data_IF_186448560617
#
_entry.id   IF_186448560617
#
_cell.length_a   1.000
_cell.length_b   1.000
_cell.length_c   1.000
_cell.angle_alpha   90.00
_cell.angle_beta   90.00
_cell.angle_gamma   90.00
#
_symmetry.space_group_name_H-M   'P 1'
#
loop_
_entity.id
_entity.type
_entity.pdbx_description
1 polymer ?
#
# COMPACT_ATOMS: atom_id res chain seq x y z
N UNK A 1 -11.58 10.50 -16.04
CA UNK A 1 -11.15 10.03 -14.40
C UNK A 1 -11.60 11.14 -13.43
N UNK A 2 -12.17 10.15 -12.43
CA UNK A 2 -13.16 10.94 -11.36
C UNK A 2 -11.97 12.00 -10.50
N UNK A 3 -12.35 13.24 -9.87
CA UNK A 3 -11.20 14.11 -8.42
C UNK A 3 -10.56 12.76 -7.87
N UNK A 4 -11.65 12.48 -7.32
CA UNK A 4 -10.48 11.30 -6.36
C UNK A 4 -10.05 10.59 -7.06
N UNK A 5 -9.88 10.01 -8.13
CA UNK A 5 -8.97 8.71 -8.80
C UNK A 5 -7.88 9.57 -9.10
N UNK A 6 -7.84 11.00 -9.61
CA UNK A 6 -6.76 11.81 -10.00
C UNK A 6 -5.41 12.71 -8.65
N UNK A 7 -6.57 12.65 -7.39
CA UNK A 7 -6.05 12.60 -5.84
C UNK A 7 -5.51 11.61 -5.51
N UNK A 8 -5.93 10.22 -5.56
CA UNK A 8 -5.51 9.74 -5.34
C UNK A 8 -4.12 8.86 -5.80
N UNK A 9 -4.07 9.17 -7.63
CA UNK A 9 -3.08 9.44 -8.17
C UNK A 9 -1.55 9.86 -7.75
N UNK A 10 -1.70 11.41 -7.79
CA UNK A 10 -0.67 12.10 -7.22
C UNK A 10 -0.54 11.83 -6.00
N UNK A 11 -1.29 11.27 -4.64
CA UNK A 11 -0.95 10.80 -3.77
C UNK A 11 0.19 10.02 -3.89
N UNK A 12 -0.27 8.63 -4.21
CA UNK A 12 0.59 7.59 -4.97
C UNK A 12 1.73 7.56 -5.58
N UNK A 13 1.69 8.94 -6.43
CA UNK A 13 3.13 9.36 -6.87
C UNK A 13 4.32 10.11 -5.77
N UNK A 14 3.35 10.47 -5.32
CA UNK A 14 4.41 11.68 -4.39
C UNK A 14 4.90 10.61 -3.22
N UNK A 15 4.29 9.89 -2.56
CA UNK A 15 4.93 8.98 -1.41
C UNK A 15 5.79 7.94 -2.51
N UNK A 16 5.82 7.56 -3.48
CA UNK A 16 7.07 6.18 -4.73
C UNK A 16 8.00 7.13 -4.78
N UNK A 17 7.97 8.71 -5.07
CA UNK A 17 9.22 9.56 -5.38
C UNK A 17 9.58 9.96 -4.23
N UNK A 18 8.77 9.86 -2.87
CA UNK A 18 10.00 10.18 -1.88
C UNK A 18 10.76 9.22 -1.29
N UNK A 19 9.91 8.28 -1.03
CA UNK A 19 10.53 6.72 -0.33
C UNK A 19 11.71 6.20 -1.42
N UNK A 20 11.17 6.51 -2.53
CA UNK A 20 12.59 5.84 -3.73
C UNK A 20 13.63 6.83 -3.23
N UNK A 21 13.95 7.85 -3.29
CA UNK A 21 14.89 9.00 -2.49
C UNK A 21 15.46 8.86 -1.24
N UNK A 22 15.20 7.68 -0.11
CA UNK A 22 15.39 7.73 1.12
C UNK A 22 16.16 6.60 1.01
N UNK A 23 17.68 6.76 1.46
CA UNK A 23 18.29 5.46 1.41
C UNK A 23 18.02 4.67 3.50
N UNK A 24 17.26 5.10 3.96
CA UNK A 24 16.54 4.78 5.12
C UNK A 24 15.88 3.84 4.88
N UNK A 25 15.61 2.62 5.50
CA UNK A 25 14.16 1.68 5.93
C UNK A 25 13.22 2.49 6.36
N UNK A 26 13.42 2.74 7.74
CA UNK A 26 12.23 3.10 8.49
C UNK A 26 12.31 4.57 8.94
N UNK A 27 10.96 5.17 7.62
CA UNK A 27 10.85 6.67 7.90
C UNK A 27 9.29 6.66 8.67
N UNK A 28 8.97 8.16 8.80
CA UNK A 28 7.70 8.29 9.25
C UNK A 28 6.61 8.08 7.76
N UNK A 29 7.29 8.23 6.82
CA UNK A 29 6.14 8.47 5.43
C UNK A 29 6.28 7.13 5.13
N UNK A 30 7.19 5.98 5.25
CA UNK A 30 6.83 5.13 5.00
C UNK A 30 5.65 4.10 6.05
N UNK A 31 5.86 4.84 7.85
CA UNK A 31 4.79 4.34 8.79
C UNK A 31 3.79 4.56 8.05
N UNK A 32 3.37 5.51 7.54
CA UNK A 32 2.25 6.57 7.00
C UNK A 32 1.75 5.74 5.75
N UNK A 33 2.40 5.51 4.93
CA UNK A 33 2.10 4.84 4.22
C UNK A 33 1.61 3.16 4.35
N UNK A 34 2.15 2.37 5.25
CA UNK A 34 1.38 1.43 5.66
C UNK A 34 0.24 1.46 6.63
N UNK A 35 0.35 2.43 7.09
CA UNK A 35 -1.12 2.65 7.90
C UNK A 35 -2.29 3.20 6.73
N UNK A 36 -2.07 3.96 5.83
CA UNK A 36 -2.82 4.30 4.58
C UNK A 36 -3.40 3.02 4.04
N UNK A 37 -2.15 1.80 4.10
CA UNK A 37 -2.50 0.61 3.31
C UNK A 37 -3.18 -0.40 3.90
N UNK A 38 -3.19 -0.45 4.96
CA UNK A 38 -3.41 -1.17 6.42
C UNK A 38 -5.24 -0.64 6.61
N UNK A 39 -5.50 0.31 6.33
CA UNK A 39 -7.04 1.47 6.70
C UNK A 39 -7.89 0.61 5.21
N UNK A 40 -6.97 1.02 4.00
CA UNK A 40 -7.30 0.66 2.85
C UNK A 40 -7.59 -0.78 2.68
N UNK A 41 -6.72 -1.70 2.99
CA UNK A 41 -6.97 -3.01 3.08
C UNK A 41 -7.61 -3.75 3.72
N UNK A 42 -8.27 -3.22 5.14
CA UNK A 42 -9.14 -3.55 5.60
C UNK A 42 -10.73 -3.24 5.17
N UNK A 43 -10.85 -2.48 4.45
CA UNK A 43 -12.12 -1.86 3.43
C UNK A 43 -11.95 -3.43 2.51
N UNK A 44 -11.05 -3.37 1.40
CA UNK A 44 -11.10 -4.68 0.80
C UNK A 44 -11.23 -5.56 1.27
N UNK A 45 -11.29 -5.96 2.53
CA UNK A 45 -11.00 -7.58 3.16
C UNK A 45 -12.52 -7.71 3.79
N UNK A 46 -12.95 -6.40 4.51
CA UNK A 46 -14.45 -6.73 4.51
C UNK A 46 -15.13 -6.88 3.18
N UNK A 47 -15.25 -6.17 2.29
CA UNK A 47 -15.49 -5.62 1.07
C UNK A 47 -15.67 -7.51 0.06
N UNK A 48 -14.72 -7.76 0.31
CA UNK A 48 -14.63 -9.33 -0.26
C UNK A 48 -15.17 -10.42 0.58
N UNK A 49 -15.91 -9.99 1.69
CA UNK A 49 -15.65 -11.34 2.93
C UNK A 49 -14.78 -12.34 2.83
N UNK A 50 -13.35 -12.05 3.05
CA UNK A 50 -12.50 -12.96 3.46
C UNK A 50 -12.48 -12.96 4.84
N UNK A 51 -11.89 -14.23 5.37
CA UNK A 51 -12.01 -14.76 6.62
C UNK A 51 -10.30 -14.38 7.14
N UNK A 52 -9.74 -14.86 8.80
CA UNK A 52 -8.67 -14.71 8.62
C UNK A 52 -7.79 -15.68 8.40
N UNK A 53 -7.56 -17.12 7.94
CA UNK A 53 -7.36 -17.73 6.77
C UNK A 53 -6.83 -16.95 5.63
N UNK A 54 -7.29 -16.03 4.68
CA UNK A 54 -6.71 -15.35 3.76
C UNK A 54 -5.26 -14.19 3.76
N UNK A 55 -4.28 -14.65 2.90
CA UNK A 55 -3.18 -14.19 2.87
C UNK A 55 -3.06 -12.44 3.85
N UNK A 56 -4.01 -11.40 3.14
CA UNK A 56 -4.26 -10.48 3.53
C UNK A 56 -4.50 -10.34 5.15
N UNK A 57 -4.99 -11.22 5.65
CA UNK A 57 -5.10 -10.77 6.86
C UNK A 57 -3.78 -10.76 8.08
N UNK A 58 -2.83 -11.39 7.30
CA UNK A 58 -1.49 -11.78 7.95
C UNK A 58 -0.79 -10.46 7.67
N UNK A 59 -0.97 -9.51 6.09
CA UNK A 59 0.00 -8.54 5.67
C UNK A 59 -0.62 -7.53 6.61
N UNK A 60 -1.98 -7.65 6.85
CA UNK A 60 -2.93 -6.71 7.83
C UNK A 60 -1.98 -6.61 9.33
N UNK A 61 -2.29 -7.48 9.51
CA UNK A 61 -1.17 -7.90 11.47
C UNK A 61 0.13 -7.51 11.05
N UNK A 62 0.94 -7.69 10.16
CA UNK A 62 2.54 -7.40 9.77
C UNK A 62 2.51 -5.84 9.70
N UNK A 63 1.72 -4.99 9.04
CA UNK A 63 1.43 -3.57 9.03
C UNK A 63 0.93 -2.77 10.10
N UNK A 64 0.32 -3.60 10.90
CA UNK A 64 0.16 -3.42 12.06
C UNK A 64 0.96 -3.15 13.23
N UNK A 65 2.06 -4.24 13.12
CA UNK A 65 2.72 -4.24 13.85
C UNK A 65 4.23 -3.31 13.94
N UNK A 66 4.50 -3.35 12.41
CA UNK A 66 5.07 -2.37 11.86
C UNK A 66 4.37 -0.35 12.23
N UNK A 67 3.53 -0.30 12.10
CA UNK A 67 3.26 1.15 12.68
C UNK A 67 3.30 1.30 14.15
N UNK A 68 3.03 -0.07 14.99
CA UNK A 68 3.02 0.43 16.47
C UNK A 68 4.34 0.17 17.02
N UNK A 69 5.54 -0.53 16.23
CA UNK A 69 6.84 -0.73 16.45
C UNK A 69 7.58 -0.73 15.58
N UNK A 70 8.25 0.52 14.43
CA UNK A 70 8.56 0.86 13.75
C UNK A 70 9.97 0.40 13.92
N UNK A 71 10.91 -0.60 13.00
CA UNK A 71 11.90 -0.91 12.85
C UNK A 71 12.14 -1.58 11.67
N UNK A 72 13.55 -1.94 11.53
CA UNK A 72 13.74 -2.71 9.91
C UNK A 72 12.79 -4.19 10.06
N UNK A 73 12.95 -4.65 11.42
CA UNK A 73 12.47 -6.11 11.41
C UNK A 73 11.21 -5.87 11.41
N UNK A 74 10.16 -5.41 11.72
CA UNK A 74 9.11 -5.29 11.41
C UNK A 74 8.23 -4.68 10.36
N UNK A 75 9.35 -3.96 9.50
CA UNK A 75 8.94 -3.64 8.14
C UNK A 75 9.67 -5.09 7.23
N UNK A 76 10.54 -5.37 7.32
CA UNK A 76 11.15 -6.51 6.63
C UNK A 76 10.28 -7.44 6.75
N UNK A 77 9.54 -7.83 7.83
CA UNK A 77 8.32 -9.11 8.15
C UNK A 77 7.13 -8.38 7.22
N UNK A 78 6.69 -7.12 7.22
CA UNK A 78 5.66 -6.24 6.16
C UNK A 78 5.84 -6.61 5.15
N UNK A 79 6.53 -6.41 4.51
CA UNK A 79 7.23 -7.08 3.22
C UNK A 79 7.12 -8.48 2.79
N UNK A 80 7.96 -9.00 3.49
CA UNK A 80 7.75 -10.31 3.30
C UNK A 80 6.66 -10.97 3.10
N UNK A 81 5.68 -10.86 4.08
CA UNK A 81 4.12 -11.65 4.04
C UNK A 81 2.80 -10.29 2.88
N UNK A 82 3.73 -9.21 2.29
CA UNK A 82 2.89 -8.31 1.60
C UNK A 82 3.39 -9.39 0.22
N UNK A 83 4.62 -9.53 -0.11
CA UNK A 83 4.98 -10.86 -1.22
C UNK A 83 3.91 -11.96 -1.22
N UNK A 84 3.78 -12.27 -0.31
CA UNK A 84 2.86 -14.15 -0.57
C UNK A 84 1.36 -13.43 -0.62
N UNK A 85 1.09 -12.18 -0.35
CA UNK A 85 -0.63 -11.60 -0.30
C UNK A 85 -0.79 -11.06 -1.58
N UNK A 86 -0.38 -11.32 -2.97
CA UNK A 86 -0.46 -10.39 -4.43
C UNK A 86 -2.07 -10.55 -4.50
N UNK A 87 -2.74 -9.59 -4.47
CA UNK A 87 -1.76 -8.29 -5.58
C UNK A 87 -2.24 -6.89 -3.70
N UNK A 88 -1.86 -7.24 -2.83
CA UNK A 88 -1.74 -6.34 -1.35
C UNK A 88 -0.22 -5.93 -0.86
N UNK A 89 0.17 -4.72 -0.52
CA UNK A 89 1.10 -4.40 0.43
C UNK A 89 1.91 -4.26 -0.55
N UNK A 90 3.22 -3.54 0.08
CA UNK A 90 4.56 -3.14 0.09
C UNK A 90 5.58 -4.68 -0.31
N UNK A 91 5.46 -5.42 -0.94
CA UNK A 91 6.28 -6.87 -1.33
C UNK A 91 6.03 -6.60 -2.92
N UNK A 92 6.77 -7.69 -3.22
CA UNK A 92 7.23 -8.03 -5.10
C UNK A 92 5.97 -7.93 -5.71
N UNK A 93 4.84 -7.42 -5.16
CA UNK A 93 4.06 -7.42 -6.66
C UNK A 93 4.09 -6.25 -7.19
N UNK A 94 3.92 -6.26 -8.77
CA UNK A 94 3.69 -4.78 -9.62
C UNK A 94 2.40 -4.48 -9.31
N UNK A 95 2.49 -3.39 -8.97
CA UNK A 95 1.22 -2.71 -8.49
C UNK A 95 1.30 -0.09 -9.05
N UNK A 96 2.20 -1.36 -10.22
CA UNK A 96 2.22 0.18 -11.25
C UNK A 96 0.78 1.31 -11.15
N UNK A 97 1.05 2.54 -10.95
CA UNK A 97 -0.03 3.15 -11.64
C UNK A 97 -0.44 2.93 -12.99
N UNK A 98 -1.76 3.16 -13.70
CA UNK A 98 -1.97 2.98 -15.13
C UNK A 98 -1.33 3.88 -16.22
N UNK A 99 -0.44 3.76 -17.32
CA UNK A 99 -0.15 4.69 -17.99
C UNK A 99 1.59 4.80 -17.62
N UNK A 100 2.02 3.80 -16.89
CA UNK A 100 3.20 3.06 -16.70
C UNK A 100 4.01 1.97 -17.30
N UNK A 101 4.89 2.35 -18.14
CA UNK A 101 5.24 1.01 -18.76
C UNK A 101 6.38 0.33 -17.98
N UNK A 102 7.02 0.82 -16.73
CA UNK A 102 8.19 0.03 -16.01
C UNK A 102 7.95 0.96 -14.46
N UNK A 103 8.42 0.09 -13.74
CA UNK A 103 8.23 0.36 -11.87
C UNK A 103 9.56 1.78 -11.98
N UNK A 104 9.69 2.79 -12.76
CA UNK A 104 10.14 4.07 -12.18
C UNK A 104 9.62 4.97 -11.41
N UNK A 105 10.30 5.56 -10.88
CA UNK A 105 9.84 6.71 -9.37
C UNK A 105 8.20 6.93 -10.05
N UNK A 106 7.82 7.44 -9.42
CA UNK A 106 6.19 7.55 -9.14
C UNK A 106 5.13 6.54 -9.63
N UNK A 107 5.58 5.22 -10.10
CA UNK A 107 4.80 4.22 -10.69
C UNK A 107 3.90 3.98 -9.23
N UNK A 108 4.34 3.70 -8.23
CA UNK A 108 3.90 3.52 -6.80
C UNK A 108 4.37 1.37 -6.88
N UNK A 109 5.24 1.10 -8.06
CA UNK A 109 5.30 -0.26 -7.96
C UNK A 109 6.45 -0.47 -6.57
N UNK A 110 7.96 -0.05 -6.77
CA UNK A 110 8.71 -0.01 -5.99
C UNK A 110 8.68 -0.04 -4.61
N UNK A 111 7.88 1.04 -4.34
CA UNK A 111 7.23 1.06 -2.72
C UNK A 111 6.22 0.60 -2.16
N UNK A 112 5.37 0.20 -2.87
CA UNK A 112 4.08 -0.52 -2.76
C UNK A 112 3.13 0.31 -2.78
N UNK A 113 3.21 1.47 -2.62
CA UNK A 113 2.31 2.38 -2.86
C UNK A 113 1.41 2.69 -3.73
N UNK A 114 1.39 1.84 -5.06
CA UNK A 114 0.42 1.13 -6.02
C UNK A 114 -0.40 -0.02 -5.62
N UNK A 115 -0.54 -0.05 -4.06
CA UNK A 115 -1.63 -1.30 -3.83
C UNK A 115 -2.65 -0.58 -3.86
N UNK A 116 -2.66 1.30 -3.57
CA UNK A 116 -3.99 1.62 -2.99
C UNK A 116 -4.13 1.86 -4.13
N UNK A 117 -4.04 2.35 -4.77
CA UNK A 117 -4.67 1.87 -6.35
C UNK A 117 -5.05 0.82 -6.81
N UNK A 118 -4.46 -0.11 -6.73
CA UNK A 118 -4.80 -1.71 -6.94
C UNK A 118 -6.42 -1.87 -6.01
N UNK A 119 -6.42 -1.54 -4.46
CA UNK A 119 -7.33 -1.42 -3.89
C UNK A 119 -9.17 -0.71 -4.43
N UNK A 120 -8.25 0.86 -4.21
CA UNK A 120 -9.49 1.61 -4.99
C UNK A 120 -10.06 1.21 -6.03
N UNK A 121 -9.35 0.33 -7.39
CA UNK A 121 -10.00 -0.12 -8.57
C UNK A 121 -11.35 -1.03 -8.05
N UNK A 122 -11.10 -1.72 -6.86
CA UNK A 122 -12.29 -2.46 -6.27
C UNK A 122 -13.17 -2.06 -5.44
N UNK A 123 -12.73 -1.55 -4.39
CA UNK A 123 -13.79 -0.80 -3.62
C UNK A 123 -14.30 0.86 -3.88
N UNK A 124 -13.30 1.38 -4.90
CA UNK A 124 -13.93 2.90 -4.83
C UNK A 124 -12.94 4.32 -4.73
N UNK A 125 -12.23 5.03 -5.58
CA UNK A 125 -11.19 5.53 -4.84
C UNK A 125 -11.49 6.52 -4.26
N UNK A 126 -13.21 7.34 -4.05
CA UNK A 126 -13.59 8.09 -2.85
C UNK A 126 -13.44 7.43 -2.17
N UNK A 127 -14.32 5.98 -1.80
CA UNK A 127 -14.14 5.42 -0.31
C UNK A 127 -12.47 5.38 -0.01
N UNK A 128 -11.64 4.90 -0.89
CA UNK A 128 -10.09 4.66 -0.91
C UNK A 128 -9.70 6.26 0.26
N UNK A 129 -9.80 7.10 -0.09
CA UNK A 129 -9.27 8.52 -0.05
C UNK A 129 -9.87 8.40 1.70
N UNK A 130 -11.53 8.78 1.52
CA UNK A 130 -12.18 8.37 3.05
C UNK A 130 -11.08 8.16 4.24
N UNK A 131 -10.91 7.20 3.81
CA UNK A 131 -10.21 5.85 4.98
C UNK A 131 -8.80 6.08 5.27
N UNK A 132 -8.11 6.82 4.26
CA UNK A 132 -6.67 6.91 4.63
C UNK A 132 -6.19 8.05 5.45
N UNK A 133 -7.36 9.41 5.67
CA UNK A 133 -7.68 10.59 6.15
C UNK A 133 -7.59 10.21 7.40
#
# INVERSE_FOLDING_TARGET
MSDAAARLRELISHYDRLLMGQDEIVTPERVELARMTAAAGRLLFRHKGWDDSHPVARTLAAADAFVAGPSDDTYSEYVRVATNSYPFGAGDGCFKLPGYDSCEPGSGCTTGAGSLWSIASVIGHETTLIVMS
#
